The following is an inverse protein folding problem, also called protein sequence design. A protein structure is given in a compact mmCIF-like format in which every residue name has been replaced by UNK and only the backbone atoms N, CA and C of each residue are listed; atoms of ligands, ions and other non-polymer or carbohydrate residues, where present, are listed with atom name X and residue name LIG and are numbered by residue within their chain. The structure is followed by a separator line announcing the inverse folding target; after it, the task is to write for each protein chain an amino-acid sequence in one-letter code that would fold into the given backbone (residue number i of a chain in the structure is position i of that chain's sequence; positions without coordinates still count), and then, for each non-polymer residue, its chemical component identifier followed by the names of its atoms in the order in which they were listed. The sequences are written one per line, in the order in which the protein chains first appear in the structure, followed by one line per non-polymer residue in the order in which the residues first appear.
data_IF_086203602665
#
_entry.id   IF_086203602665
#
_cell.length_a   1.000
_cell.length_b   1.000
_cell.length_c   1.000
_cell.angle_alpha   90.00
_cell.angle_beta   90.00
_cell.angle_gamma   90.00
#
_symmetry.space_group_name_H-M   'P 1'
#
loop_
_entity.id
_entity.type
_entity.pdbx_description
1 polymer ?
#
# COMPACT_ATOMS: atom_id res chain seq x y z
N UNK A 1 4.05 11.46 9.22
CA UNK A 1 3.85 11.46 7.60
C UNK A 1 4.64 10.26 6.48
N UNK A 2 5.52 10.59 5.97
CA UNK A 2 6.62 9.50 5.41
C UNK A 2 6.70 8.24 6.22
N UNK A 3 7.46 8.13 7.09
CA UNK A 3 7.20 6.46 7.72
C UNK A 3 5.87 6.01 7.50
N UNK A 4 4.95 6.86 8.04
CA UNK A 4 3.33 6.19 8.41
C UNK A 4 3.08 5.84 6.56
N UNK A 5 3.58 6.61 5.86
CA UNK A 5 2.82 6.21 4.25
C UNK A 5 3.87 5.55 3.72
N UNK A 6 4.94 4.96 3.94
CA UNK A 6 5.82 3.49 3.78
C UNK A 6 5.25 2.52 4.41
N UNK A 7 4.71 2.94 5.75
CA UNK A 7 4.36 1.55 6.27
C UNK A 7 2.64 1.24 5.51
N UNK A 8 1.87 2.29 5.68
CA UNK A 8 0.55 2.06 4.83
C UNK A 8 1.23 1.37 3.62
N UNK A 9 1.89 1.62 2.47
CA UNK A 9 2.21 0.96 1.18
C UNK A 9 2.57 0.07 1.09
N UNK A 10 3.64 -0.67 2.25
CA UNK A 10 4.12 -1.94 2.68
C UNK A 10 2.69 -2.82 2.72
N UNK A 11 1.72 -2.49 3.72
CA UNK A 11 0.69 -3.05 4.31
C UNK A 11 -0.79 -3.14 2.85
N UNK A 12 -0.40 -2.31 1.81
CA UNK A 12 -1.14 -2.47 1.17
C UNK A 12 -0.87 -3.87 -0.20
N UNK A 13 0.40 -3.69 -0.48
CA UNK A 13 1.10 -4.41 -1.34
C UNK A 13 0.98 -5.86 -0.72
N UNK A 14 0.90 -6.00 0.32
CA UNK A 14 0.57 -7.32 0.78
C UNK A 14 -0.46 -8.07 0.65
N UNK A 15 -1.37 -6.55 0.97
CA UNK A 15 -3.21 -7.17 0.68
C UNK A 15 -3.68 -7.11 -0.87
N UNK A 16 -2.65 -7.01 -1.81
CA UNK A 16 -3.00 -6.78 -3.27
C UNK A 16 -2.16 -7.80 -3.71
N UNK A 17 -0.96 -8.41 -2.64
CA UNK A 17 -0.79 -9.94 -3.18
C UNK A 17 -1.65 -11.14 -3.03
N UNK A 18 -2.35 -10.56 -1.28
CA UNK A 18 -3.39 -12.04 -1.36
C UNK A 18 -4.86 -11.44 -2.49
N UNK A 19 -4.91 -10.72 -2.64
CA UNK A 19 -5.92 -10.51 -3.75
C UNK A 19 -5.35 -11.11 -5.18
N UNK A 20 -4.57 -11.11 -5.50
CA UNK A 20 -3.82 -11.62 -6.62
C UNK A 20 -3.74 -13.51 -6.38
N UNK A 21 -3.07 -13.75 -5.45
CA UNK A 21 -3.45 -15.25 -4.98
C UNK A 21 -4.75 -15.84 -4.73
N UNK A 22 -5.50 -14.96 -4.48
CA UNK A 22 -6.98 -15.50 -4.42
C UNK A 22 -7.42 -15.62 -6.26
N UNK A 23 -7.35 -14.80 -6.81
CA UNK A 23 -7.68 -15.00 -8.24
C UNK A 23 -6.96 -15.66 -8.88
N UNK A 24 -5.20 -16.26 -8.76
CA UNK A 24 -4.82 -17.30 -9.17
C UNK A 24 -6.10 -19.06 -8.49
N UNK A 25 -6.30 -18.82 -6.99
CA UNK A 25 -7.20 -20.31 -7.04
C UNK A 25 -8.64 -20.37 -7.59
N UNK A 26 -8.90 -19.45 -8.36
CA UNK A 26 -10.04 -19.12 -8.13
C UNK A 26 -10.49 -18.90 -9.88
N UNK A 27 -9.12 -19.77 -10.35
CA UNK A 27 -8.98 -19.88 -12.04
C UNK A 27 -9.95 -20.93 -12.64
N UNK A 28 -10.66 -21.71 -12.10
CA UNK A 28 -11.83 -22.33 -12.18
C UNK A 28 -13.80 -21.74 -12.99
N UNK A 29 -13.58 -20.21 -11.87
CA UNK A 29 -14.30 -19.59 -12.42
C UNK A 29 -13.68 -18.22 -13.18
N UNK A 30 -14.02 -18.33 -14.44
CA UNK A 30 -13.36 -17.24 -15.26
C UNK A 30 -14.30 -15.67 -14.77
N UNK A 31 -14.90 -15.91 -14.19
CA UNK A 31 -15.51 -14.29 -13.81
C UNK A 31 -14.63 -13.55 -12.34
N UNK A 32 -14.57 -14.17 -11.36
CA UNK A 32 -14.15 -14.24 -10.02
C UNK A 32 -12.96 -14.42 -10.76
N UNK A 33 -12.06 -15.12 -11.26
CA UNK A 33 -10.99 -15.04 -11.43
C UNK A 33 -10.36 -13.47 -12.03
N UNK A 34 -10.60 -13.03 -13.75
CA UNK A 34 -10.41 -12.14 -14.24
C UNK A 34 -10.59 -11.14 -12.95
N UNK A 35 -12.00 -10.46 -12.41
CA UNK A 35 -12.41 -9.55 -11.85
C UNK A 35 -11.57 -9.43 -10.64
N UNK A 36 -10.81 -10.41 -9.92
CA UNK A 36 -10.04 -10.17 -8.66
C UNK A 36 -8.34 -9.74 -9.51
N UNK A 37 -7.90 -10.32 -10.48
CA UNK A 37 -7.04 -9.88 -11.38
C UNK A 37 -6.74 -8.46 -11.72
N UNK A 38 -8.13 -8.20 -12.01
CA UNK A 38 -8.34 -6.77 -12.86
C UNK A 38 -8.04 -5.61 -11.81
N UNK A 39 -8.71 -6.11 -10.60
CA UNK A 39 -8.87 -5.25 -9.16
C UNK A 39 -7.42 -5.55 -8.58
N UNK A 40 -6.92 -6.36 -8.72
CA UNK A 40 -5.46 -6.21 -7.88
C UNK A 40 -4.50 -5.29 -8.78
N UNK A 41 -4.52 -5.44 -9.82
CA UNK A 41 -3.87 -4.62 -11.12
C UNK A 41 -3.82 -3.17 -10.26
N UNK A 42 -5.55 -3.06 -11.04
CA UNK A 42 -5.70 -1.69 -10.50
C UNK A 42 -5.27 -0.53 -9.25
N UNK A 43 -5.14 -1.72 -7.91
CA UNK A 43 -4.57 -1.45 -6.68
C UNK A 43 -3.13 -1.23 -6.48
N UNK A 44 -2.32 -2.21 -7.49
CA UNK A 44 -0.89 -2.39 -7.48
C UNK A 44 -0.25 -1.08 -8.09
N UNK A 45 -1.81 -0.09 -9.14
CA UNK A 45 -1.02 0.72 -9.78
C UNK A 45 -1.27 2.18 -9.23
N UNK A 46 -2.36 1.99 -7.97
CA UNK A 46 -2.55 2.84 -7.25
C UNK A 46 -1.54 3.18 -5.90
N UNK A 47 -0.89 1.96 -5.53
CA UNK A 47 0.08 1.74 -4.77
C UNK A 47 1.54 2.68 -5.41
N UNK A 48 1.68 2.28 -6.89
CA UNK A 48 2.80 3.04 -6.95
C UNK A 48 2.58 4.46 -7.37
N UNK A 49 1.58 5.34 -7.39
CA UNK A 49 1.34 6.48 -7.77
C UNK A 49 1.68 7.44 -5.77
N UNK A 50 0.85 6.58 -4.61
CA UNK A 50 1.26 6.53 -3.28
C UNK A 50 2.52 6.60 -3.27
N UNK A 51 3.58 5.30 -3.75
CA UNK A 51 5.11 5.72 -3.63
C UNK A 51 5.76 6.83 -4.38
N UNK A 52 5.09 7.43 -5.56
CA UNK A 52 5.46 8.71 -6.07
C UNK A 52 5.35 9.80 -5.00
N UNK A 53 3.86 9.81 -4.66
CA UNK A 53 4.03 11.04 -3.74
C UNK A 53 5.07 11.31 -2.57
N UNK A 54 4.69 10.00 -2.08
CA UNK A 54 5.72 10.06 -0.68
C UNK A 54 7.18 10.56 -0.87
N UNK A 55 7.79 9.77 -2.15
CA UNK A 55 8.99 10.07 -2.53
C UNK A 55 9.44 11.62 -2.89
N UNK A 56 8.61 12.06 -3.61
CA UNK A 56 8.08 13.68 -3.50
C UNK A 56 8.04 14.37 -2.54
N UNK A 57 7.17 13.54 -1.19
CA UNK A 57 6.83 14.87 -0.23
C UNK A 57 8.29 14.35 0.77
N UNK A 58 9.18 13.52 0.44
CA UNK A 58 10.77 13.05 0.95
C UNK A 58 11.55 14.39 0.32
N UNK A 59 11.33 14.33 -1.21
CA UNK A 59 12.86 15.33 -1.23
C UNK A 59 12.21 16.89 -1.46
N UNK A 60 10.75 17.09 -1.73
CA UNK A 60 10.16 18.44 -1.29
C UNK A 60 10.25 19.27 -0.23
N UNK A 61 9.54 18.35 0.60
CA UNK A 61 9.66 18.75 2.14
C UNK A 61 10.68 18.42 3.32
N UNK A 62 11.27 17.47 3.27
CA UNK A 62 12.58 16.64 3.97
C UNK A 62 13.83 17.55 3.91
N UNK A 63 13.91 16.77 2.51
CA UNK A 63 15.16 17.24 1.63
C UNK A 63 15.37 18.72 1.28
N UNK A 64 14.53 19.20 1.13
CA UNK A 64 14.94 21.05 0.74
C UNK A 64 14.82 21.77 2.02
N UNK A 65 13.83 21.49 2.77
CA UNK A 65 13.93 22.21 4.37
C UNK A 65 15.02 21.68 5.26
N UNK A 66 15.46 20.96 4.71
CA UNK A 66 16.76 20.21 5.88
C UNK A 66 17.71 20.91 5.29
N UNK A 67 17.72 20.74 4.06
CA UNK A 67 19.04 21.89 3.49
C UNK A 67 19.39 23.05 3.74
N UNK A 68 18.53 23.92 3.86
CA UNK A 68 18.16 25.19 4.11
C UNK A 68 18.41 25.59 5.54
N UNK A 69 17.40 24.49 6.43
CA UNK A 69 18.00 25.18 8.50
C UNK A 69 19.85 24.49 7.98
N UNK A 70 19.90 23.18 7.46
CA UNK A 70 21.43 23.04 7.46
C UNK A 70 22.74 23.85 7.31
N UNK A 71 22.49 24.48 6.20
CA UNK A 71 23.38 25.27 4.96
C UNK A 71 23.45 26.78 5.14
N UNK A 72 21.98 27.11 5.03
CA UNK A 72 21.52 28.47 5.05
C UNK A 72 21.47 29.05 6.51
N UNK A 73 21.28 28.48 7.63
CA UNK A 73 20.77 28.82 9.01
C UNK A 73 21.98 28.85 9.95
N UNK A 74 22.59 28.11 9.02
CA UNK A 74 24.11 27.46 9.39
C UNK A 74 25.07 28.73 9.10
N UNK A 75 25.21 29.20 7.92
CA UNK A 75 25.81 30.59 7.55
C UNK A 75 25.83 31.50 7.81
N UNK A 76 23.95 32.02 8.47
CA UNK A 76 23.80 33.01 8.95
C UNK A 76 24.41 32.80 10.70
N UNK A 77 24.28 32.04 10.78
CA UNK A 77 24.38 31.36 12.85
C UNK A 77 26.33 32.00 12.70
N UNK A 78 27.15 31.68 12.08
CA UNK A 78 28.59 31.89 11.92
C UNK A 78 28.17 33.53 11.57
N UNK A 79 27.73 34.29 10.75
CA UNK A 79 27.59 35.56 10.61
C UNK A 79 27.88 36.45 12.41
N UNK A 80 26.31 35.77 12.43
CA UNK A 80 25.98 36.41 13.82
C UNK A 80 27.15 36.40 15.10
N UNK A 81 27.86 35.15 14.77
CA UNK A 81 29.06 34.88 15.51
C UNK A 81 30.24 36.04 15.08
N UNK A 82 30.49 36.34 14.22
CA UNK A 82 31.49 37.19 13.90
C UNK A 82 31.03 38.55 14.01
N UNK A 83 29.95 39.19 14.06
CA UNK A 83 29.10 40.19 14.37
C UNK A 83 29.06 40.52 15.72
N UNK A 84 29.09 39.09 16.83
CA UNK A 84 28.78 39.55 18.11
C UNK A 84 30.26 39.42 18.75
N UNK A 85 31.24 38.99 17.89
CA UNK A 85 32.68 38.95 18.38
C UNK A 85 33.50 40.40 18.13
N UNK A 86 32.80 41.26 16.67
CA UNK A 86 34.02 41.80 16.48
C UNK A 86 33.13 43.50 17.22
N UNK A 87 31.62 43.19 17.64
CA UNK A 87 31.29 43.84 18.76
C UNK A 87 31.94 44.12 19.80
N UNK A 88 32.26 43.08 20.79
CA UNK A 88 33.13 43.13 21.75
C UNK A 88 34.36 43.55 21.55
N UNK A 89 34.66 42.94 20.60
CA UNK A 89 36.58 43.83 20.27
C UNK A 89 36.45 45.19 20.47
N UNK A 90 35.19 46.06 19.70
CA UNK A 90 35.19 47.23 19.47
C UNK A 90 34.87 48.18 21.00
N UNK A 91 33.93 47.06 21.93
CA UNK A 91 33.56 47.63 23.08
C UNK A 91 35.14 47.87 24.07
N UNK A 92 35.66 46.85 24.14
CA UNK A 92 37.41 46.41 25.02
C UNK A 92 38.02 47.62 24.14
N UNK A 93 38.48 48.02 22.80
CA UNK A 93 38.99 49.17 22.51
C UNK A 93 38.76 50.31 22.70
N UNK A 94 37.70 50.86 23.27
CA UNK A 94 37.04 52.01 23.29
C UNK A 94 37.16 52.16 24.56
N UNK A 95 36.77 51.10 25.37
CA UNK A 95 37.39 51.39 27.04
C UNK A 95 38.76 51.72 27.29
N UNK A 96 39.65 50.77 26.42
CA UNK A 96 41.19 50.95 26.65
C UNK A 96 41.30 52.02 26.62
N UNK A 97 41.12 52.51 24.80
CA UNK A 97 41.13 54.13 24.72
C UNK A 97 40.88 55.16 25.92
N UNK A 98 39.60 55.13 26.22
CA UNK A 98 39.13 55.99 27.10
C UNK A 98 40.03 56.11 28.05
N UNK A 99 40.62 55.23 29.02
CA UNK A 99 41.38 55.23 30.13
C UNK A 99 42.93 55.07 30.25
N UNK A 100 43.32 55.67 29.04
CA UNK A 100 44.40 56.05 28.55
C UNK A 100 44.81 57.48 29.37
N UNK A 101 45.49 57.57 30.44
CA UNK A 101 45.99 58.94 30.71
C UNK A 101 47.14 60.14 29.37
N UNK A 102 46.44 60.90 29.28
CA UNK A 102 46.73 62.19 28.22
C UNK A 102 48.68 62.43 28.32
N UNK A 103 48.90 62.04 29.37
CA UNK A 103 50.61 62.27 29.31
C UNK A 103 51.38 61.46 28.65
N UNK A 104 50.75 60.39 28.42
CA UNK A 104 51.31 59.08 27.74
C UNK A 104 51.08 59.00 26.07
N UNK A 105 51.51 60.06 25.49
CA UNK A 105 51.34 60.21 24.02
C UNK A 105 51.47 59.03 23.30
N UNK A 106 52.33 58.14 23.26
CA UNK A 106 52.68 57.37 22.61
C UNK A 106 51.43 56.42 22.72
N UNK A 107 51.01 56.11 23.70
CA UNK A 107 49.93 55.14 24.57
C UNK A 107 48.87 55.50 23.80
N UNK A 108 48.44 56.39 23.97
CA UNK A 108 47.05 57.35 23.29
C UNK A 108 47.46 56.85 21.60
N UNK A 109 47.95 57.44 20.84
CA UNK A 109 48.38 57.09 19.63
C UNK A 109 48.05 55.76 19.37
N UNK A 110 48.57 54.64 19.80
CA UNK A 110 48.44 53.18 19.81
C UNK A 110 46.85 52.79 19.95
N UNK A 111 46.67 52.92 21.17
CA UNK A 111 44.74 52.48 21.04
C UNK A 111 43.82 53.30 20.42
N UNK A 112 44.21 54.73 19.85
CA UNK A 112 43.77 55.69 19.09
C UNK A 112 43.69 54.69 17.60
N UNK A 113 44.79 54.11 17.09
CA UNK A 113 44.71 53.11 15.91
C UNK A 113 44.07 52.30 15.93
N UNK A 114 44.36 51.61 17.10
CA UNK A 114 43.48 49.97 17.51
C UNK A 114 42.18 50.46 17.46
N UNK A 115 41.43 51.43 18.06
CA UNK A 115 40.32 51.81 18.42
C UNK A 115 39.68 52.30 17.05
N UNK A 116 40.36 52.89 16.07
CA UNK A 116 40.06 53.34 14.43
C UNK A 116 39.89 52.16 13.67
N UNK A 117 40.66 50.93 14.13
CA UNK A 117 40.78 49.66 12.85
C UNK A 117 39.99 48.96 13.34
N UNK A 118 39.26 48.85 14.56
CA UNK A 118 38.40 47.64 15.04
C UNK A 118 36.89 48.67 14.58
N UNK A 119 36.78 49.54 15.11
CA UNK A 119 35.63 50.49 14.18
C UNK A 119 35.30 50.15 13.17
N UNK A 120 36.22 50.20 12.38
CA UNK A 120 36.24 49.84 10.56
C UNK A 120 35.85 48.53 10.50
N UNK A 121 36.30 48.01 11.17
CA UNK A 121 35.60 46.31 11.19
C UNK A 121 34.45 46.18 11.75
N UNK A 122 34.25 46.30 12.38
CA UNK A 122 32.90 46.31 13.22
C UNK A 122 32.03 46.95 12.29
N UNK A 123 32.50 48.32 11.44
CA UNK A 123 31.48 48.95 10.02
C UNK A 123 30.72 47.71 9.01
N UNK A 124 32.12 47.06 8.60
CA UNK A 124 31.82 46.07 7.58
C UNK A 124 31.23 45.04 8.01
N UNK A 125 31.35 44.23 9.09
CA UNK A 125 30.98 43.18 9.50
C UNK A 125 29.74 43.01 10.17
N UNK A 126 29.03 44.60 10.24
CA UNK A 126 27.27 44.89 10.70
C UNK A 126 26.94 44.84 9.27
N UNK A 127 27.05 45.86 8.17
CA UNK A 127 26.86 45.92 7.20
C UNK A 127 26.39 44.43 6.53
N UNK A 128 27.63 43.71 6.51
CA UNK A 128 27.86 42.38 5.77
C UNK A 128 26.61 41.43 6.84
N UNK A 129 26.41 40.92 8.14
CA UNK A 129 25.68 40.65 9.22
C UNK A 129 24.05 41.32 9.12
N UNK A 130 23.66 42.31 8.71
CA UNK A 130 22.66 43.42 8.04
C UNK A 130 21.86 42.45 6.84
N UNK A 131 23.39 42.40 6.38
CA UNK A 131 23.18 41.92 4.80
C UNK A 131 22.46 40.29 4.87
N UNK A 132 23.10 39.51 5.53
CA UNK A 132 22.35 38.27 5.78
C UNK A 132 21.14 38.16 6.48
N UNK A 133 21.19 38.70 7.15
CA UNK A 133 19.67 39.00 7.63
C UNK A 133 18.54 38.97 6.69
N UNK A 134 18.69 40.07 5.57
CA UNK A 134 17.95 40.03 4.97
C UNK A 134 17.98 39.20 3.57
N UNK A 135 18.99 38.71 3.09
CA UNK A 135 19.06 37.83 2.50
C UNK A 135 18.47 36.38 3.06
N UNK A 136 18.83 35.64 4.33
CA UNK A 136 18.11 34.78 4.76
C UNK A 136 16.85 34.79 5.13
N UNK A 137 16.19 36.48 5.60
CA UNK A 137 14.60 36.08 5.76
C UNK A 137 14.00 36.07 4.21
N UNK A 138 14.27 36.78 3.68
CA UNK A 138 13.83 36.49 1.78
C UNK A 138 14.05 35.16 1.20
N UNK A 139 15.35 34.04 1.62
CA UNK A 139 15.39 32.89 1.27
C UNK A 139 14.35 32.17 2.26
N UNK A 140 14.19 32.21 3.40
CA UNK A 140 13.23 31.60 3.95
C UNK A 140 12.08 31.36 3.46
N UNK A 141 11.26 32.65 3.19
CA UNK A 141 9.95 32.27 2.43
C UNK A 141 9.90 32.00 1.27
N UNK A 142 10.90 31.95 0.47
CA UNK A 142 11.03 31.29 -0.61
C UNK A 142 11.56 29.93 -0.96
N UNK A 143 12.17 29.14 0.31
CA UNK A 143 12.32 27.99 0.52
C UNK A 143 11.19 27.10 0.55
N UNK A 144 10.52 27.78 1.92
CA UNK A 144 9.38 27.51 2.84
C UNK A 144 7.85 27.11 1.35
N UNK A 145 7.85 28.25 0.53
CA UNK A 145 6.72 28.51 -0.41
C UNK A 145 7.01 28.01 -1.41
N UNK A 146 8.13 27.31 -1.79
CA UNK A 146 8.45 26.22 -3.00
C UNK A 146 8.36 24.68 -2.39
N UNK A 147 8.55 24.22 -1.56
CA UNK A 147 8.64 23.53 -0.72
C UNK A 147 7.09 22.90 -0.69
N UNK A 148 6.38 23.72 -0.45
CA UNK A 148 5.06 23.26 -0.02
C UNK A 148 4.19 23.47 -1.33
N UNK A 149 4.32 24.25 -2.28
CA UNK A 149 3.72 24.36 -3.55
C UNK A 149 4.04 22.97 -4.09
N UNK A 150 5.41 22.45 -4.62
CA UNK A 150 5.81 21.03 -4.99
C UNK A 150 4.96 20.12 -3.93
N UNK A 151 4.98 19.94 -3.19
CA UNK A 151 3.91 19.29 -2.36
C UNK A 151 2.74 19.05 -2.77
N UNK A 152 2.11 20.20 -2.74
CA UNK A 152 0.54 20.26 -3.53
C UNK A 152 0.27 20.11 -4.84
N UNK A 153 1.04 20.39 -5.34
CA UNK A 153 1.38 19.85 -7.16
C UNK A 153 1.71 18.30 -7.06
N UNK A 154 2.15 17.67 -6.45
CA UNK A 154 2.17 16.08 -6.41
C UNK A 154 0.92 15.93 -5.41
N UNK A 155 0.49 16.20 -4.91
CA UNK A 155 -0.94 15.40 -4.48
C UNK A 155 -1.92 15.80 -5.50
N UNK A 156 -1.80 16.76 -6.22
CA UNK A 156 -3.07 17.27 -7.68
C UNK A 156 -2.57 15.83 -8.44
N UNK A 157 -1.69 15.67 -8.48
CA UNK A 157 -0.88 14.68 -9.77
C UNK A 157 -1.36 13.34 -9.38
N UNK A 158 -1.19 12.84 -7.97
CA UNK A 158 -1.68 11.67 -7.48
C UNK A 158 -3.10 11.06 -7.41
N UNK A 159 -4.03 12.89 -7.14
CA UNK A 159 -5.56 12.73 -7.16
C UNK A 159 -5.72 12.48 -8.48
N UNK A 160 -5.40 13.29 -9.33
CA UNK A 160 -5.14 12.65 -10.91
C UNK A 160 -5.23 11.87 -11.37
N UNK A 161 -3.83 11.16 -11.39
CA UNK A 161 -3.92 9.81 -11.61
C UNK A 161 -4.84 8.93 -11.10
N UNK A 162 -5.36 8.71 -9.60
CA UNK A 162 -6.07 8.05 -9.54
C UNK A 162 -7.48 7.81 -9.32
N UNK A 163 -7.92 9.32 -9.31
CA UNK A 163 -10.05 9.53 -10.23
C UNK A 163 -9.32 8.99 -11.99
N UNK A 164 -8.99 8.88 -12.50
CA UNK A 164 -8.52 8.09 -13.67
C UNK A 164 -8.44 6.74 -14.27
N UNK A 165 -7.30 6.15 -13.29
CA UNK A 165 -7.66 5.10 -13.34
C UNK A 165 -8.85 4.15 -12.08
N UNK A 166 -9.26 4.73 -11.79
CA UNK A 166 -10.50 4.39 -11.04
C UNK A 166 -12.01 5.07 -12.21
N UNK A 167 -11.80 5.39 -12.62
CA UNK A 167 -12.34 5.83 -13.85
C UNK A 167 -12.94 4.55 -15.20
N UNK A 168 -11.47 4.38 -15.41
CA UNK A 168 -11.19 3.21 -16.23
C UNK A 168 -11.91 1.96 -16.30
N UNK A 169 -11.84 2.00 -14.53
CA UNK A 169 -12.27 0.12 -13.77
C UNK A 169 -13.57 0.69 -13.77
N UNK A 170 -14.36 1.57 -13.95
CA UNK A 170 -15.79 1.56 -13.72
C UNK A 170 -16.33 0.79 -14.84
N UNK A 171 -16.49 1.07 -15.69
CA UNK A 171 -16.75 -0.30 -16.66
C UNK A 171 -17.02 -1.64 -16.24
N UNK A 172 -16.04 -1.98 -15.45
CA UNK A 172 -16.05 -3.49 -15.13
C UNK A 172 -16.91 -3.40 -13.65
N UNK A 173 -16.71 -2.74 -12.89
CA UNK A 173 -17.22 -2.94 -11.77
C UNK A 173 -18.94 -2.82 -12.11
N UNK A 174 -19.41 -2.52 -12.77
CA UNK A 174 -20.72 -1.62 -13.31
C UNK A 174 -21.32 -3.52 -14.04
N UNK A 175 -20.01 -3.68 -14.95
CA UNK A 175 -20.51 -4.79 -15.67
C UNK A 175 -20.69 -6.11 -14.28
N UNK A 176 -19.77 -6.48 -13.11
CA UNK A 176 -19.53 -7.28 -12.03
C UNK A 176 -21.07 -6.96 -11.38
N UNK A 177 -21.67 -5.63 -11.03
CA UNK A 177 -22.45 -5.43 -10.20
C UNK A 177 -23.56 -5.97 -10.74
N UNK A 178 -24.01 -6.12 -11.99
CA UNK A 178 -25.00 -6.92 -12.97
C UNK A 178 -25.05 -8.33 -12.67
N UNK A 179 -23.84 -9.00 -13.09
CA UNK A 179 -23.48 -10.12 -12.53
C UNK A 179 -23.94 -10.75 -11.38
N UNK A 180 -23.75 -9.92 -10.11
CA UNK A 180 -23.77 -10.40 -9.35
C UNK A 180 -25.37 -10.31 -8.49
N UNK A 181 -26.19 -9.08 -9.41
CA UNK A 181 -27.75 -9.48 -9.55
C UNK A 181 -28.35 -10.71 -9.52
N UNK A 182 -27.55 -11.04 -11.01
CA UNK A 182 -28.13 -12.59 -11.64
C UNK A 182 -27.68 -13.47 -10.82
N UNK A 183 -26.93 -13.55 -10.56
CA UNK A 183 -26.31 -14.56 -9.08
C UNK A 183 -26.97 -14.62 -8.07
N UNK A 184 -27.48 -13.73 -7.38
CA UNK A 184 -28.15 -14.00 -6.23
C UNK A 184 -29.52 -14.41 -6.44
N UNK A 185 -30.08 -14.35 -7.85
CA UNK A 185 -31.73 -14.59 -8.50
C UNK A 185 -31.17 -16.40 -8.14
N UNK A 186 -30.67 -16.98 -9.52
CA UNK A 186 -29.98 -17.94 -9.58
C UNK A 186 -29.30 -19.34 -8.71
N UNK A 187 -28.82 -18.57 -7.81
CA UNK A 187 -28.74 -19.14 -6.39
C UNK A 187 -30.14 -19.15 -5.53
N UNK A 188 -31.03 -17.81 -5.76
CA UNK A 188 -32.12 -18.40 -4.98
C UNK A 188 -33.25 -19.15 -5.20
N UNK A 189 -33.39 -19.45 -7.00
CA UNK A 189 -33.52 -20.18 -7.54
C UNK A 189 -33.00 -22.19 -7.12
N UNK A 190 -31.91 -21.85 -7.24
CA UNK A 190 -30.99 -23.37 -7.30
C UNK A 190 -31.23 -23.95 -6.12
N UNK A 191 -31.39 -22.97 -4.82
CA UNK A 191 -31.93 -23.57 -3.43
C UNK A 191 -33.64 -23.93 -3.92
N UNK A 192 -34.59 -22.89 -4.15
CA UNK A 192 -36.13 -23.65 -3.91
C UNK A 192 -36.03 -25.12 -4.83
N UNK A 193 -35.18 -25.40 -5.90
CA UNK A 193 -35.44 -26.31 -7.31
C UNK A 193 -34.68 -27.49 -6.06
N UNK A 194 -33.19 -27.28 -5.07
CA UNK A 194 -32.92 -28.18 -3.78
C UNK A 194 -33.67 -28.56 -2.90
N UNK A 195 -34.41 -27.57 -2.46
CA UNK A 195 -35.42 -27.71 -1.25
C UNK A 195 -36.53 -28.91 -1.52
N UNK A 196 -37.36 -28.31 -3.25
CA UNK A 196 -38.03 -29.52 -3.37
C UNK A 196 -38.07 -30.68 -4.07
N UNK A 197 -36.86 -30.78 -4.64
CA UNK A 197 -35.88 -32.04 -4.83
C UNK A 197 -36.01 -32.62 -3.59
N UNK A 198 -35.24 -32.32 -2.37
CA UNK A 198 -35.14 -33.16 -1.09
C UNK A 198 -36.28 -33.15 -0.86
N UNK A 199 -37.57 -32.44 -0.86
CA UNK A 199 -38.96 -32.43 -0.06
C UNK A 199 -39.37 -33.87 -0.75
N UNK A 200 -39.09 -34.13 -2.16
CA UNK A 200 -39.79 -35.25 -2.63
C UNK A 200 -38.83 -36.47 -2.46
N UNK A 201 -38.08 -36.21 -2.82
CA UNK A 201 -37.21 -37.67 -1.96
C UNK A 201 -37.63 -37.91 -0.75
N UNK A 202 -37.83 -37.40 0.63
CA UNK A 202 -38.02 -37.77 2.00
C UNK A 202 -39.67 -38.35 1.31
N UNK A 203 -40.25 -37.54 1.00
CA UNK A 203 -41.70 -38.23 0.61
C UNK A 203 -41.70 -39.80 0.11
N UNK A 204 -41.15 -40.29 -1.11
CA UNK A 204 -40.68 -40.94 -1.58
C UNK A 204 -40.06 -42.32 -1.05
N UNK A 205 -38.91 -41.79 0.09
CA UNK A 205 -38.40 -42.89 0.91
C UNK A 205 -39.27 -43.38 2.04
N UNK A 206 -40.23 -42.53 2.65
CA UNK A 206 -41.12 -43.07 4.01
C UNK A 206 -42.24 -43.75 2.73
N UNK A 207 -42.69 -43.84 1.79
CA UNK A 207 -43.49 -44.90 0.73
C UNK A 207 -42.72 -45.71 0.48
N UNK A 208 -41.92 -46.30 0.84
CA UNK A 208 -41.06 -47.26 -0.26
C UNK A 208 -40.54 -48.19 1.04
N UNK A 209 -40.22 -47.96 1.98
CA UNK A 209 -40.17 -49.04 3.34
C UNK A 209 -41.01 -50.54 3.44
N UNK A 210 -41.87 -50.10 2.51
CA UNK A 210 -43.11 -51.41 2.38
C UNK A 210 -43.03 -52.32 0.94
N UNK A 211 -42.15 -52.05 0.29
CA UNK A 211 -42.12 -53.19 -1.29
C UNK A 211 -40.28 -53.30 -1.22
N UNK A 212 -40.44 -54.66 -0.88
CA UNK A 212 -39.47 -55.58 -1.25
C UNK A 212 -39.16 -55.40 -2.72
N UNK A 213 -37.59 -54.67 -2.86
CA UNK A 213 -37.10 -54.03 -2.94
C UNK A 213 -36.35 -55.20 -4.43
N UNK A 214 -37.34 -55.75 -5.59
CA UNK A 214 -36.50 -56.71 -6.85
C UNK A 214 -36.44 -55.68 -7.83
N UNK A 215 -34.88 -54.73 -7.72
CA UNK A 215 -34.69 -53.35 -9.03
C UNK A 215 -34.33 -54.40 -9.93
N UNK A 216 -34.48 -55.06 -10.80
CA UNK A 216 -34.25 -55.43 -11.87
C UNK A 216 -34.18 -54.36 -12.87
N UNK A 217 -32.78 -53.39 -13.15
CA UNK A 217 -32.51 -52.29 -14.35
C UNK A 217 -32.46 -53.22 -15.39
N UNK A 218 -33.15 -53.37 -16.15
CA UNK A 218 -32.98 -54.07 -17.57
C UNK A 218 -32.38 -52.83 -18.14
N UNK A 219 -31.24 -52.38 -18.60
CA UNK A 219 -30.08 -51.87 -19.70
C UNK A 219 -29.94 -52.27 -20.86
N UNK A 220 -30.43 -51.51 -22.50
CA UNK A 220 -29.87 -52.21 -23.03
C UNK A 220 -28.60 -53.02 -23.57
N UNK A 221 -27.71 -52.97 -22.59
CA UNK A 221 -26.86 -53.61 -22.73
C UNK A 221 -26.60 -54.93 -21.88
N UNK A 222 -27.47 -55.27 -21.07
CA UNK A 222 -27.60 -56.15 -20.03
C UNK A 222 -27.96 -56.07 -18.66
N UNK A 223 -28.00 -56.71 -17.68
CA UNK A 223 -28.71 -56.96 -16.30
C UNK A 223 -27.44 -56.22 -15.34
N UNK A 224 -27.47 -54.85 -15.04
CA UNK A 224 -26.55 -54.09 -14.49
C UNK A 224 -27.49 -54.22 -12.67
N UNK A 225 -26.62 -54.70 -11.91
CA UNK A 225 -26.99 -54.44 -10.27
C UNK A 225 -25.94 -53.78 -9.70
N UNK A 226 -25.96 -53.14 -8.55
CA UNK A 226 -25.11 -52.85 -7.29
C UNK A 226 -25.65 -52.28 -6.46
N UNK A 227 -25.12 -52.40 -5.30
CA UNK A 227 -25.96 -52.46 -4.44
C UNK A 227 -24.85 -52.82 -3.19
N UNK A 228 -25.45 -52.61 -2.23
CA UNK A 228 -24.36 -53.27 -0.52
C UNK A 228 -24.37 -54.88 -0.44
N UNK A 229 -23.82 -55.52 -0.03
CA UNK A 229 -23.51 -56.87 -0.15
C UNK A 229 -22.23 -56.89 0.92
N UNK A 230 -22.87 -57.73 2.72
CA UNK A 230 -22.09 -58.19 3.19
C UNK A 230 -20.86 -59.15 2.41
N UNK A 231 -19.66 -59.04 2.52
CA UNK A 231 -18.75 -60.27 1.76
C UNK A 231 -18.11 -60.92 3.02
N UNK A 232 -18.10 -62.29 3.10
CA UNK A 232 -17.35 -62.73 4.55
C UNK A 232 -15.92 -63.14 4.07
N UNK A 233 -15.34 -62.61 5.17
CA UNK A 233 -13.73 -62.97 4.87
C UNK A 233 -12.97 -64.20 4.87
N UNK A 234 -12.44 -64.55 3.87
CA UNK A 234 -11.85 -66.34 3.82
C UNK A 234 -10.70 -66.62 5.23
N UNK A 235 -10.74 -65.29 6.17
CA UNK A 235 -9.66 -66.03 7.17
C UNK A 235 -10.71 -66.63 7.88
N UNK A 236 -9.26 -67.01 9.19
CA UNK A 236 -9.82 -67.85 10.33
C UNK A 236 -11.18 -67.27 11.13
N UNK A 237 -11.28 -65.84 11.15
CA UNK A 237 -12.29 -65.23 11.89
C UNK A 237 -13.32 -64.82 11.53
N UNK A 238 -13.43 -65.18 9.92
CA UNK A 238 -14.67 -65.22 9.38
C UNK A 238 -15.55 -63.96 9.35
N UNK A 239 -14.90 -62.75 9.66
CA UNK A 239 -15.93 -61.31 9.70
C UNK A 239 -16.57 -61.53 8.57
N UNK A 240 -17.86 -60.55 8.73
CA UNK A 240 -18.71 -60.40 7.76
C UNK A 240 -18.04 -58.31 7.32
N UNK A 241 -17.90 -58.04 5.77
CA UNK A 241 -17.68 -56.52 6.30
C UNK A 241 -18.36 -56.36 4.94
N UNK A 242 -19.37 -54.41 5.21
CA UNK A 242 -20.06 -54.34 3.90
C UNK A 242 -19.70 -53.70 2.80
N UNK A 243 -19.22 -53.87 1.69
CA UNK A 243 -18.69 -53.22 0.25
C UNK A 243 -19.52 -53.22 -0.22
N UNK A 244 -19.91 -52.02 -0.95
CA UNK A 244 -20.38 -51.61 -2.51
C UNK A 244 -19.98 -52.71 -3.75
N UNK A 245 -21.06 -53.40 -4.58
CA UNK A 245 -20.57 -54.11 -5.50
C UNK A 245 -21.73 -53.87 -6.50
N UNK A 246 -20.64 -53.87 -7.73
CA UNK A 246 -21.52 -53.23 -9.35
C UNK A 246 -21.11 -54.49 -10.03
N UNK A 247 -22.11 -55.29 -10.44
CA UNK A 247 -22.03 -56.28 -11.47
C UNK A 247 -22.53 -55.59 -12.48
N UNK A 248 -22.12 -55.33 -13.84
CA UNK A 248 -22.64 -55.48 -15.56
C UNK A 248 -22.21 -56.39 -15.97
N UNK A 249 -23.13 -57.41 -16.87
CA UNK A 249 -23.26 -57.94 -17.87
C UNK A 249 -23.12 -57.65 -19.03
N UNK A 250 -22.01 -57.70 -19.69
CA UNK A 250 -21.82 -57.64 -21.07
C UNK A 250 -22.10 -58.70 -21.99
N UNK A 251 -22.59 -58.80 -22.79
CA UNK A 251 -22.93 -59.81 -24.14
C UNK A 251 -21.64 -59.50 -24.76
N UNK A 252 -20.81 -60.54 -24.81
CA UNK A 252 -19.84 -60.68 -25.40
C UNK A 252 -20.29 -61.81 -26.78
N UNK A 253 -20.98 -60.98 -27.80
CA UNK A 253 -20.89 -61.61 -29.16
C UNK A 253 -19.66 -62.54 -29.23
N UNK A 254 -19.62 -64.11 -29.54
CA UNK A 254 -19.01 -64.59 -30.16
C UNK A 254 -19.24 -64.57 -31.53
N UNK A 255 -17.92 -63.74 -32.30
CA UNK A 255 -17.85 -63.98 -33.76
C UNK A 255 -17.02 -65.24 -33.68
N UNK A 256 -17.76 -66.15 -34.48
CA UNK A 256 -17.35 -67.37 -34.63
C UNK A 256 -16.72 -67.74 -35.79
N UNK A 257 -15.40 -67.93 -35.89
CA UNK A 257 -14.56 -68.00 -37.20
C UNK A 257 -14.98 -67.87 -38.78
#
# INVERSE_FOLDING_TARGET
MIDAGRAYSQANRQFVNGVRELALQSSRDDVIGSSLAAFAETLQEMNNYHTILFDQAQRSVKTQLHTFVKEDLKKFKDAKKQFDKVSEEKEVAQVKNAQIPRNKQHEVDEATNILTTTRKCFRHIALDYVLQINVLQSKKRLEILKSMLSFMNANLSFFQQGYRLFTDLQPLMKHLGGQLDQLVVDSAKEKRDMEQKHSAIQQQDFSTEDTGLDYKIDTENGIAMEGYLFKRASNAFKTWNRYTHTHTHTHRSNITL
#
